data_IF_071469278287
#
_entry.id   IF_071469278287
#
_cell.length_a   1.000
_cell.length_b   1.000
_cell.length_c   1.000
_cell.angle_alpha   90.00
_cell.angle_beta   90.00
_cell.angle_gamma   90.00
#
_symmetry.space_group_name_H-M   'P 1'
#
loop_
_entity.id
_entity.type
_entity.pdbx_description
1 polymer ?
#
# COMPACT_ATOMS: atom_id res chain seq x y z
N UNK A 1 56.24 26.34 -25.12
CA UNK A 1 57.59 25.42 -25.24
C UNK A 1 56.40 24.12 -25.21
N UNK A 2 56.76 23.53 -26.42
CA UNK A 2 56.86 22.60 -27.06
C UNK A 2 58.50 21.75 -26.85
N UNK A 3 57.66 20.22 -27.00
CA UNK A 3 58.66 19.20 -27.77
C UNK A 3 57.60 17.45 -27.23
N UNK A 4 57.10 16.86 -28.14
CA UNK A 4 57.33 16.43 -29.18
C UNK A 4 58.63 15.00 -29.05
N UNK A 5 57.93 14.12 -29.88
CA UNK A 5 58.90 13.45 -30.32
C UNK A 5 59.43 11.63 -29.23
N UNK A 6 59.32 10.52 -29.90
CA UNK A 6 59.61 10.18 -31.12
C UNK A 6 59.08 8.56 -30.92
N UNK A 7 58.73 8.03 -31.19
CA UNK A 7 58.82 6.77 -32.64
C UNK A 7 60.09 5.89 -32.36
N UNK A 8 59.70 4.31 -32.36
CA UNK A 8 59.91 3.40 -33.91
C UNK A 8 60.10 1.83 -33.06
N UNK A 9 59.30 1.21 -34.00
CA UNK A 9 59.90 -0.18 -35.01
C UNK A 9 59.88 -1.46 -34.33
N UNK A 10 59.43 -2.28 -34.22
CA UNK A 10 59.00 -3.30 -34.96
C UNK A 10 59.94 -4.55 -35.22
N UNK A 11 59.61 -5.46 -34.93
CA UNK A 11 59.86 -6.90 -35.82
C UNK A 11 59.12 -7.74 -35.85
N UNK A 12 58.40 -8.33 -36.95
CA UNK A 12 58.01 -9.73 -36.74
C UNK A 12 59.02 -11.33 -36.67
N UNK A 13 57.79 -12.10 -36.41
CA UNK A 13 58.29 -13.31 -36.69
C UNK A 13 57.73 -14.54 -35.88
N UNK A 14 56.60 -15.02 -36.36
CA UNK A 14 56.27 -16.28 -37.26
C UNK A 14 55.83 -17.26 -36.24
N UNK A 15 54.52 -17.57 -37.13
CA UNK A 15 54.06 -19.06 -37.48
C UNK A 15 53.31 -20.13 -35.97
N UNK A 16 52.04 -20.26 -36.36
CA UNK A 16 51.46 -21.16 -35.34
C UNK A 16 49.92 -21.15 -35.91
N UNK A 17 49.14 -21.91 -36.73
CA UNK A 17 47.73 -21.82 -36.69
C UNK A 17 47.45 -23.07 -36.05
N UNK A 18 46.43 -22.77 -34.66
CA UNK A 18 46.03 -23.69 -33.99
C UNK A 18 44.41 -23.36 -33.98
N UNK A 19 43.85 -23.70 -35.06
CA UNK A 19 42.15 -23.36 -34.71
C UNK A 19 41.30 -24.21 -33.81
N UNK A 20 41.41 -23.15 -32.95
CA UNK A 20 40.40 -23.72 -31.33
C UNK A 20 39.38 -23.39 -31.38
N UNK A 21 38.22 -24.01 -31.84
CA UNK A 21 36.85 -23.42 -32.26
C UNK A 21 36.33 -23.01 -30.51
N UNK A 22 36.26 -21.95 -30.22
CA UNK A 22 35.97 -21.88 -28.90
C UNK A 22 34.58 -21.46 -28.63
N UNK A 23 33.62 -22.47 -28.63
CA UNK A 23 32.26 -22.49 -28.58
C UNK A 23 31.81 -21.56 -27.24
N UNK A 24 31.66 -20.52 -27.61
CA UNK A 24 31.13 -19.84 -26.58
C UNK A 24 29.63 -20.19 -26.02
N UNK A 25 29.99 -21.53 -25.05
CA UNK A 25 28.31 -21.86 -24.79
C UNK A 25 28.11 -20.98 -24.05
N UNK A 26 26.54 -20.15 -24.71
CA UNK A 26 25.78 -19.15 -23.94
C UNK A 26 25.12 -20.16 -22.22
N UNK A 27 25.50 -19.99 -21.54
CA UNK A 27 25.25 -19.58 -20.00
C UNK A 27 23.91 -19.01 -20.01
N UNK A 28 22.91 -19.74 -20.87
CA UNK A 28 21.79 -19.18 -20.41
C UNK A 28 21.46 -19.34 -18.82
N UNK A 29 21.47 -18.57 -18.22
CA UNK A 29 21.11 -18.56 -16.63
C UNK A 29 19.77 -19.17 -16.47
N UNK A 30 19.42 -20.32 -16.74
CA UNK A 30 18.15 -21.13 -16.08
C UNK A 30 17.73 -20.19 -14.64
N UNK A 31 16.66 -19.20 -14.64
CA UNK A 31 16.62 -18.83 -13.70
C UNK A 31 15.45 -20.20 -13.35
N UNK A 32 16.14 -20.82 -12.04
CA UNK A 32 15.42 -22.17 -11.69
C UNK A 32 14.19 -21.13 -11.31
N UNK A 33 13.33 -21.93 -11.78
CA UNK A 33 11.61 -21.68 -11.93
C UNK A 33 11.25 -21.88 -10.23
N UNK A 34 11.31 -20.46 -9.60
CA UNK A 34 10.89 -20.73 -7.83
C UNK A 34 9.58 -21.20 -8.22
N UNK A 35 9.27 -22.46 -7.16
CA UNK A 35 8.11 -23.22 -6.85
C UNK A 35 6.65 -22.28 -6.42
N UNK A 36 5.58 -22.43 -6.95
CA UNK A 36 4.91 -21.54 -6.76
C UNK A 36 5.03 -21.99 -5.18
N UNK A 37 4.67 -20.88 -4.26
CA UNK A 37 4.14 -21.19 -3.03
C UNK A 37 2.67 -21.73 -2.07
N UNK A 38 2.67 -22.07 -1.08
CA UNK A 38 0.89 -22.31 -1.11
C UNK A 38 0.62 -20.89 -0.76
N UNK A 39 -0.51 -21.22 -1.00
CA UNK A 39 -1.48 -19.86 -0.69
C UNK A 39 -1.59 -19.52 1.11
N UNK A 40 -1.26 -18.27 1.23
CA UNK A 40 -1.38 -17.65 2.52
C UNK A 40 -3.07 -16.71 2.69
N UNK A 41 -3.58 -16.88 3.68
CA UNK A 41 -4.51 -16.29 4.12
C UNK A 41 -3.93 -14.98 4.33
N UNK A 42 -4.70 -13.65 3.71
CA UNK A 42 -4.54 -12.47 3.90
C UNK A 42 -5.73 -11.58 4.40
N UNK A 43 -5.97 -10.99 5.67
CA UNK A 43 -7.20 -10.46 5.71
C UNK A 43 -6.55 -8.96 5.77
N UNK A 44 -7.36 -8.40 5.11
CA UNK A 44 -7.37 -6.61 4.85
C UNK A 44 -8.31 -5.91 5.25
N UNK A 45 -8.21 -4.92 6.17
CA UNK A 45 -9.21 -4.10 6.62
C UNK A 45 -9.11 -2.96 6.89
N UNK A 46 -10.26 -2.04 5.97
CA UNK A 46 -10.30 -0.56 6.39
C UNK A 46 -11.27 -0.07 7.77
N UNK A 47 -10.85 1.05 8.29
CA UNK A 47 -11.58 1.56 9.34
C UNK A 47 -11.09 2.94 9.53
N UNK A 48 -12.58 3.83 9.36
CA UNK A 48 -12.94 4.72 9.69
C UNK A 48 -13.43 4.85 11.13
N UNK A 49 -12.66 5.14 12.33
CA UNK A 49 -13.27 5.35 13.97
C UNK A 49 -14.23 6.19 14.16
N UNK A 50 -14.47 7.36 13.37
CA UNK A 50 -15.15 8.33 13.27
C UNK A 50 -14.78 9.27 14.37
N UNK A 51 -15.03 10.62 14.52
CA UNK A 51 -14.71 11.11 15.48
C UNK A 51 -15.96 11.84 16.06
N UNK A 52 -17.07 11.57 16.21
CA UNK A 52 -18.24 12.24 17.03
C UNK A 52 -18.47 11.19 18.30
N UNK A 53 -18.40 10.20 18.22
CA UNK A 53 -18.76 9.03 19.24
C UNK A 53 -17.09 8.90 19.48
N UNK A 54 -16.96 9.60 20.98
CA UNK A 54 -15.27 9.68 21.11
C UNK A 54 -15.37 8.43 22.13
N UNK A 55 -16.53 7.74 23.02
CA UNK A 55 -16.85 6.89 23.84
C UNK A 55 -16.28 4.99 23.44
N UNK A 56 -17.08 5.41 21.86
CA UNK A 56 -16.88 4.12 21.17
C UNK A 56 -15.83 3.61 20.31
N UNK A 57 -14.78 4.26 20.52
CA UNK A 57 -13.79 4.44 19.66
C UNK A 57 -12.36 3.22 20.61
N UNK A 58 -12.49 3.49 21.20
CA UNK A 58 -11.57 2.25 22.36
C UNK A 58 -12.29 0.68 21.77
N UNK A 59 -13.69 0.69 21.87
CA UNK A 59 -14.35 -0.50 21.37
C UNK A 59 -14.32 -0.95 20.13
N UNK A 60 -13.83 0.20 19.33
CA UNK A 60 -14.32 0.02 17.37
C UNK A 60 -12.64 -0.61 17.44
N UNK A 61 -11.55 0.40 17.84
CA UNK A 61 -10.26 -0.64 17.79
C UNK A 61 -10.34 -2.10 18.42
N UNK A 62 -10.86 -2.64 19.23
CA UNK A 62 -11.13 -3.81 19.66
C UNK A 62 -11.82 -4.65 18.23
N UNK A 63 -12.94 -4.05 18.23
CA UNK A 63 -13.83 -4.57 17.09
C UNK A 63 -13.05 -4.97 16.01
N UNK A 64 -12.32 -3.79 15.46
CA UNK A 64 -11.59 -4.25 14.21
C UNK A 64 -10.60 -5.05 14.44
N UNK A 65 -9.28 -5.64 15.63
CA UNK A 65 -8.69 -6.41 15.60
C UNK A 65 -9.34 -7.88 15.99
N UNK A 66 -10.57 -7.83 16.39
CA UNK A 66 -11.09 -9.46 16.61
C UNK A 66 -12.51 -9.75 14.65
N UNK A 67 -11.51 -8.70 13.67
CA UNK A 67 -12.15 -8.99 12.68
C UNK A 67 -12.18 -9.65 11.59
N UNK A 68 -11.05 -10.58 11.72
CA UNK A 68 -11.17 -12.13 11.43
C UNK A 68 -10.28 -12.93 12.51
N UNK A 69 -11.37 -13.48 13.43
CA UNK A 69 -11.02 -14.13 14.83
C UNK A 69 -9.76 -15.19 13.82
N UNK A 70 -8.72 -15.44 15.31
CA UNK A 70 -8.15 -16.26 14.62
C UNK A 70 -6.47 -15.75 13.70
N UNK A 71 -6.71 -15.11 13.14
CA UNK A 71 -5.77 -14.31 12.15
C UNK A 71 -5.43 -12.75 12.58
N UNK A 72 -4.32 -12.19 11.86
CA UNK A 72 -3.77 -10.92 12.28
C UNK A 72 -4.46 -9.77 10.98
N UNK A 73 -5.30 -8.81 11.15
CA UNK A 73 -5.17 -8.14 9.79
C UNK A 73 -4.79 -7.14 9.64
N UNK A 74 -4.30 -6.53 8.32
CA UNK A 74 -3.24 -5.58 7.78
C UNK A 74 -4.65 -4.66 8.18
N UNK A 75 -4.25 -3.52 8.40
CA UNK A 75 -5.44 -2.52 9.22
C UNK A 75 -4.97 -1.11 8.41
N UNK A 76 -5.77 -0.44 7.30
CA UNK A 76 -5.41 1.09 7.37
C UNK A 76 -6.74 1.52 7.55
N UNK A 77 -6.12 2.55 8.44
CA UNK A 77 -6.84 3.50 9.57
C UNK A 77 -7.16 4.30 9.00
N UNK A 78 -8.34 5.18 9.58
CA UNK A 78 -8.79 6.25 8.95
C UNK A 78 -9.75 7.06 10.21
N UNK A 79 -9.09 8.65 10.34
CA UNK A 79 -9.87 9.50 11.49
C UNK A 79 -8.69 9.05 12.86
N UNK A 80 -7.89 8.91 12.79
CA UNK A 80 -7.09 8.87 14.02
C UNK A 80 -6.71 9.71 14.55
N UNK A 81 -6.59 10.05 16.19
CA UNK A 81 -6.22 11.66 16.83
C UNK A 81 -7.01 12.86 16.28
N UNK A 82 -8.32 12.59 15.52
CA UNK A 82 -9.06 13.63 15.35
C UNK A 82 -9.87 13.96 16.33
N UNK A 83 -9.72 13.50 17.91
CA UNK A 83 -10.31 14.34 18.66
C UNK A 83 -8.93 13.91 19.75
N UNK A 84 -8.63 14.44 21.09
CA UNK A 84 -7.64 14.47 22.22
C UNK A 84 -8.23 13.00 22.61
N UNK A 85 -8.60 11.75 21.85
CA UNK A 85 -8.84 10.46 22.42
C UNK A 85 -7.54 9.59 22.71
N UNK A 86 -6.67 9.97 22.51
CA UNK A 86 -5.39 8.87 22.92
C UNK A 86 -5.68 7.56 21.46
N UNK A 87 -5.80 7.93 20.50
CA UNK A 87 -6.17 6.74 19.91
C UNK A 87 -5.06 5.89 19.97
N UNK A 88 -3.62 6.27 18.90
CA UNK A 88 -2.44 6.17 18.72
C UNK A 88 -2.14 5.39 20.22
N UNK A 89 -2.18 5.28 21.09
CA UNK A 89 -2.10 4.56 22.14
C UNK A 89 -2.96 3.44 22.30
N UNK A 90 -4.14 3.34 22.11
CA UNK A 90 -5.18 2.46 22.27
C UNK A 90 -4.87 1.22 21.23
N UNK A 91 -4.29 2.24 19.39
CA UNK A 91 -4.03 0.86 18.97
C UNK A 91 -2.50 0.22 19.24
N UNK A 92 -1.44 1.14 20.02
CA UNK A 92 -0.26 0.63 20.45
C UNK A 92 -1.04 -0.80 21.00
N UNK A 93 -1.54 -0.34 21.87
CA UNK A 93 -1.83 -1.24 23.14
C UNK A 93 -2.88 -2.37 22.39
N UNK A 94 -3.78 -2.63 21.33
CA UNK A 94 -4.58 -3.74 20.85
C UNK A 94 -4.04 -4.63 19.93
N UNK A 95 -2.71 -3.13 19.37
CA UNK A 95 -2.06 -4.14 17.65
C UNK A 95 -0.20 -3.62 18.47
N UNK A 96 -0.15 -4.19 19.63
CA UNK A 96 1.56 -3.45 20.01
C UNK A 96 2.62 -4.89 19.00
N UNK A 97 2.78 -6.02 20.23
CA UNK A 97 4.01 -6.85 19.46
C UNK A 97 3.86 -7.89 18.53
N UNK A 98 2.68 -8.15 18.04
CA UNK A 98 2.53 -8.71 16.96
C UNK A 98 1.73 -7.23 15.61
N UNK A 99 2.32 -6.67 15.54
CA UNK A 99 2.20 -5.62 14.69
C UNK A 99 3.34 -4.74 14.91
N UNK A 100 3.86 -4.16 13.41
CA UNK A 100 4.65 -2.77 13.19
C UNK A 100 3.43 -1.72 12.70
N UNK A 101 3.20 -0.64 13.37
CA UNK A 101 2.46 0.20 13.23
C UNK A 101 2.98 1.31 12.41
N UNK A 102 2.48 1.58 11.19
CA UNK A 102 3.38 1.89 10.51
C UNK A 102 2.81 3.46 10.24
N UNK A 103 3.75 4.97 10.47
CA UNK A 103 3.09 6.41 10.53
C UNK A 103 2.37 6.41 12.16
N UNK A 104 2.11 5.57 12.75
CA UNK A 104 1.13 6.10 13.95
C UNK A 104 1.64 6.73 14.79
N UNK A 105 3.17 7.47 14.88
CA UNK A 105 3.87 7.90 16.01
C UNK A 105 4.33 9.05 14.44
N UNK A 106 4.07 9.40 13.36
CA UNK A 106 4.78 10.09 12.45
C UNK A 106 3.49 11.60 12.75
N UNK A 107 4.41 12.41 13.19
CA UNK A 107 3.67 14.00 13.47
C UNK A 107 2.71 14.52 12.36
N UNK A 108 3.37 13.80 11.34
CA UNK A 108 2.09 14.69 9.89
C UNK A 108 1.28 13.74 9.13
N UNK A 109 1.64 12.70 8.92
CA UNK A 109 0.69 12.09 8.21
C UNK A 109 -0.13 10.62 9.55
N UNK A 110 -0.12 10.77 11.03
CA UNK A 110 -0.75 9.63 11.99
C UNK A 110 -2.36 9.59 11.82
N UNK A 111 -3.06 10.23 11.05
CA UNK A 111 -4.22 10.47 11.05
C UNK A 111 -4.58 9.31 9.92
N UNK A 112 -3.84 8.65 9.47
CA UNK A 112 -3.87 7.83 8.70
C UNK A 112 -3.08 6.30 8.79
N UNK A 113 -2.32 5.91 9.82
CA UNK A 113 -1.69 4.76 10.06
C UNK A 113 -2.22 3.82 9.24
N UNK A 114 -1.16 2.76 9.20
CA UNK A 114 -1.24 1.28 8.87
C UNK A 114 -0.40 0.44 9.74
N UNK A 115 -1.69 -0.78 10.26
CA UNK A 115 -1.32 -1.84 11.15
C UNK A 115 -0.97 -2.96 10.50
N UNK A 116 0.50 -3.48 10.03
CA UNK A 116 1.23 -4.62 9.47
C UNK A 116 0.97 -5.59 10.23
N UNK A 117 1.03 -6.75 10.19
CA UNK A 117 1.04 -7.79 11.18
C UNK A 117 2.13 -8.60 11.25
N UNK A 118 2.97 -9.29 12.46
CA UNK A 118 3.78 -10.41 11.62
C UNK A 118 3.32 -11.96 11.31
N UNK A 119 3.65 -12.36 10.44
CA UNK A 119 5.32 -12.36 10.22
C UNK A 119 5.87 -11.11 8.83
N UNK A 120 4.70 -10.52 8.73
CA UNK A 120 4.80 -9.30 7.80
C UNK A 120 5.72 -8.64 8.28
N UNK A 121 6.52 -7.92 7.26
CA UNK A 121 7.86 -7.29 7.66
C UNK A 121 7.46 -5.62 6.66
N UNK A 122 7.74 -4.79 7.20
CA UNK A 122 7.58 -2.91 6.37
C UNK A 122 9.18 -3.36 5.77
N UNK A 123 9.48 -3.01 4.72
CA UNK A 123 10.71 -3.13 4.23
C UNK A 123 10.57 -1.88 3.72
N UNK A 124 9.49 -0.80 3.20
CA UNK A 124 9.86 0.49 2.73
C UNK A 124 8.25 1.19 3.13
N UNK A 125 8.42 2.03 3.49
CA UNK A 125 7.34 3.29 4.48
C UNK A 125 7.35 4.89 3.68
N UNK A 126 6.62 5.37 3.11
CA UNK A 126 6.50 6.73 2.63
C UNK A 126 4.98 7.39 2.98
N UNK A 127 4.66 8.36 3.31
CA UNK A 127 3.83 9.54 3.49
C UNK A 127 4.22 10.29 2.60
N UNK A 128 3.04 10.81 1.75
CA UNK A 128 2.97 11.64 0.78
C UNK A 128 1.91 12.76 1.09
N UNK A 129 2.45 13.94 0.95
CA UNK A 129 1.18 15.10 1.45
C UNK A 129 0.85 15.12 0.14
N UNK A 130 -0.57 15.59 0.62
CA UNK A 130 -1.75 16.02 -0.65
C UNK A 130 -2.44 17.98 -0.58
N UNK A 131 -2.73 17.90 0.60
CA UNK A 131 -3.22 19.24 0.91
C UNK A 131 -3.10 19.49 2.35
N UNK A 132 -2.34 21.00 2.51
CA UNK A 132 -2.82 21.40 3.79
C UNK A 132 -4.29 21.71 4.52
N UNK A 133 -4.09 22.35 6.10
CA UNK A 133 -5.63 22.50 6.38
C UNK A 133 -6.21 23.23 5.50
N UNK A 134 -7.82 23.14 5.78
CA UNK A 134 -8.45 23.26 4.62
C UNK A 134 -9.73 24.12 6.32
N UNK A 135 -9.44 25.36 6.36
CA UNK A 135 -10.07 25.83 7.70
C UNK A 135 -11.35 25.70 7.84
N UNK A 136 -12.17 24.99 9.10
CA UNK A 136 -13.64 24.30 9.33
C UNK A 136 -13.52 23.35 8.52
N UNK A 137 -13.12 23.12 7.73
CA UNK A 137 -13.77 21.55 7.06
C UNK A 137 -12.36 20.36 7.45
N UNK A 138 -11.47 20.47 7.39
CA UNK A 138 -10.42 19.48 7.20
C UNK A 138 -9.23 19.54 7.24
N UNK A 139 -8.32 19.06 8.55
CA UNK A 139 -6.70 19.13 8.91
C UNK A 139 -6.26 18.66 7.22
N UNK A 140 -4.64 18.61 7.69
CA UNK A 140 -3.64 18.24 6.32
C UNK A 140 -4.19 16.88 5.67
N UNK A 141 -4.54 16.41 4.66
CA UNK A 141 -4.38 14.41 4.27
C UNK A 141 -3.20 14.29 3.20
N UNK A 142 -3.16 13.16 4.07
CA UNK A 142 -2.16 12.52 3.46
C UNK A 142 -2.28 11.20 2.79
N UNK A 143 -1.36 10.78 1.89
CA UNK A 143 -1.31 9.06 1.73
C UNK A 143 -0.12 8.58 2.61
N UNK A 144 -0.16 7.57 2.96
CA UNK A 144 0.52 6.58 3.21
C UNK A 144 0.54 5.28 2.68
N UNK A 145 1.46 4.64 2.65
CA UNK A 145 2.39 3.69 1.62
C UNK A 145 3.29 3.21 2.61
N UNK A 146 3.39 1.31 2.38
CA UNK A 146 4.16 0.40 2.77
C UNK A 146 4.27 -0.68 1.46
N UNK A 147 5.76 -1.04 1.61
CA UNK A 147 5.78 -1.90 1.02
C UNK A 147 6.47 -3.05 2.22
N UNK A 148 5.50 -4.16 1.59
CA UNK A 148 5.53 -5.21 2.90
C UNK A 148 6.46 -6.77 2.13
N UNK A 149 6.87 -7.69 3.29
CA UNK A 149 7.33 -8.64 2.81
C UNK A 149 7.16 -9.81 3.75
N UNK A 150 6.82 -10.86 3.36
CA UNK A 150 6.47 -12.08 4.61
C UNK A 150 7.86 -12.43 4.60
N UNK A 151 7.74 -12.59 6.28
CA UNK A 151 9.57 -12.89 6.67
C UNK A 151 10.24 -13.97 6.18
N UNK A 152 8.77 -15.02 6.41
CA UNK A 152 9.42 -16.56 6.05
C UNK A 152 9.54 -16.61 4.24
N UNK A 153 9.11 -15.69 3.69
CA UNK A 153 9.04 -16.12 2.30
C UNK A 153 9.37 -15.05 1.20
N UNK A 154 11.00 -14.79 1.13
CA UNK A 154 11.48 -14.10 0.54
C UNK A 154 10.63 -13.46 -0.91
N UNK A 155 10.50 -12.19 -1.26
CA UNK A 155 10.02 -12.10 -2.31
C UNK A 155 8.12 -12.28 -2.58
N UNK A 156 7.49 -12.70 -1.34
CA UNK A 156 6.51 -12.72 -1.54
C UNK A 156 6.19 -11.60 -0.87
N UNK A 157 6.04 -10.10 -1.75
CA UNK A 157 5.65 -8.75 -1.41
C UNK A 157 4.90 -7.81 -1.90
N UNK A 158 4.05 -7.10 -1.08
CA UNK A 158 2.98 -6.16 -1.81
C UNK A 158 3.04 -4.54 -1.10
N UNK A 159 2.69 -4.25 -2.00
CA UNK A 159 2.15 -2.32 -1.81
C UNK A 159 0.87 -2.50 -0.87
N UNK A 160 0.87 -1.54 0.74
CA UNK A 160 -0.46 -1.21 0.77
C UNK A 160 -0.41 0.03 1.07
N UNK A 161 -1.18 0.99 0.69
CA UNK A 161 -1.92 2.60 0.51
C UNK A 161 -2.69 2.48 1.21
N UNK A 162 -3.23 3.67 2.07
CA UNK A 162 -4.05 4.14 2.84
C UNK A 162 -4.26 5.56 2.87
N UNK A 163 -5.02 5.90 2.96
CA UNK A 163 -5.74 7.42 2.47
C UNK A 163 -7.11 7.59 3.44
N UNK A 164 -7.29 8.63 3.65
CA UNK A 164 -8.62 9.59 3.80
C UNK A 164 -8.52 10.80 3.04
N UNK A 165 -9.79 10.87 2.02
CA UNK A 165 -10.54 11.97 1.22
C UNK A 165 -11.36 12.80 1.79
N UNK A 166 -11.34 14.48 1.35
CA UNK A 166 -11.58 15.38 1.73
C UNK A 166 -13.83 15.14 1.82
N UNK A 167 -14.29 15.79 2.70
CA UNK A 167 -15.44 15.17 2.99
C UNK A 167 -16.47 16.15 2.11
N UNK A 168 -17.34 15.80 1.45
CA UNK A 168 -18.38 16.94 1.26
C UNK A 168 -17.96 17.74 -0.48
N UNK A 169 -16.80 17.29 -1.13
CA UNK A 169 -16.01 17.72 -1.73
C UNK A 169 -16.08 16.82 -3.24
N UNK A 170 -16.45 15.98 -3.27
CA UNK A 170 -16.58 14.75 -4.56
C UNK A 170 -17.76 15.60 -5.40
N UNK A 171 -18.53 15.93 -5.14
CA UNK A 171 -19.41 16.54 -5.92
C UNK A 171 -19.86 18.25 -5.74
N UNK A 172 -19.87 18.85 -6.67
CA UNK A 172 -20.05 20.50 -6.61
C UNK A 172 -21.14 20.90 -6.16
N UNK A 173 -22.52 20.38 -5.72
CA UNK A 173 -23.51 20.31 -5.52
C UNK A 173 -23.49 20.67 -3.70
N UNK A 174 -22.45 19.81 -3.33
CA UNK A 174 -22.17 19.95 -1.77
C UNK A 174 -21.04 21.09 -1.56
N UNK A 175 -19.99 21.30 -2.04
CA UNK A 175 -19.05 22.74 -1.87
C UNK A 175 -18.27 22.60 -3.10
N UNK A 176 -18.72 23.50 -4.28
CA UNK A 176 -17.69 23.59 -5.33
C UNK A 176 -16.40 24.11 -5.11
N UNK A 177 -15.81 25.00 -3.75
CA UNK A 177 -14.54 25.86 -3.12
C UNK A 177 -14.08 24.51 -3.02
N UNK A 178 -14.39 23.17 -2.69
CA UNK A 178 -13.47 22.01 -2.19
C UNK A 178 -13.30 20.92 -3.32
N UNK A 179 -13.56 21.26 -4.39
CA UNK A 179 -13.49 20.17 -5.48
C UNK A 179 -11.88 20.18 -6.02
N UNK A 180 -11.34 21.48 -6.30
CA UNK A 180 -9.86 21.13 -6.02
C UNK A 180 -9.24 20.27 -5.61
N UNK A 181 -9.16 20.52 -4.16
CA UNK A 181 -8.41 19.41 -3.37
C UNK A 181 -8.76 18.22 -3.27
N UNK A 182 -10.21 17.38 -3.58
CA UNK A 182 -10.66 16.31 -4.10
C UNK A 182 -9.80 16.04 -5.20
N UNK A 183 -9.93 17.09 -6.39
CA UNK A 183 -9.21 16.14 -7.30
C UNK A 183 -7.86 16.10 -7.12
N UNK A 184 -7.28 17.60 -6.65
CA UNK A 184 -5.62 16.49 -6.26
C UNK A 184 -5.65 15.36 -5.59
N UNK A 185 -6.53 15.24 -4.60
CA UNK A 185 -6.51 13.86 -3.85
C UNK A 185 -6.52 12.75 -4.73
N UNK A 186 -7.56 12.59 -5.88
CA UNK A 186 -7.51 11.41 -6.85
C UNK A 186 -6.22 11.77 -7.69
N UNK A 187 -5.62 12.51 -8.00
CA UNK A 187 -4.76 12.25 -8.80
C UNK A 187 -3.33 11.91 -7.99
N UNK A 188 -3.03 12.29 -7.04
CA UNK A 188 -1.87 12.21 -6.17
C UNK A 188 -1.64 10.39 -5.78
N UNK A 189 -3.35 9.89 -5.06
CA UNK A 189 -3.71 8.21 -5.32
C UNK A 189 -3.30 8.04 -6.16
N UNK A 190 -3.83 8.48 -7.45
CA UNK A 190 -3.91 7.45 -8.91
C UNK A 190 -1.99 7.33 -9.28
N UNK A 191 -1.26 8.85 -8.87
CA UNK A 191 -0.21 8.75 -9.15
C UNK A 191 0.62 7.67 -7.94
N UNK A 192 0.68 7.08 -6.77
CA UNK A 192 1.10 6.24 -6.04
C UNK A 192 0.58 5.24 -6.48
N UNK A 193 -0.59 5.18 -6.48
CA UNK A 193 -0.84 3.58 -6.81
C UNK A 193 0.10 3.08 -8.18
N UNK A 194 0.36 3.95 -9.09
CA UNK A 194 0.28 2.94 -10.00
C UNK A 194 2.19 3.79 -10.93
N UNK A 195 2.71 4.34 -9.77
CA UNK A 195 4.12 4.30 -9.07
C UNK A 195 4.68 3.16 -8.73
N UNK A 196 4.01 2.26 -7.99
CA UNK A 196 4.17 0.74 -7.66
C UNK A 196 3.97 -0.26 -8.37
N UNK A 197 2.65 0.12 -9.15
CA UNK A 197 2.72 -0.83 -10.31
C UNK A 197 2.80 -0.72 -11.26
N UNK A 198 3.68 0.18 -11.57
CA UNK A 198 4.82 0.55 -12.96
C UNK A 198 6.03 -0.33 -12.69
N UNK A 199 6.43 -0.52 -11.19
CA UNK A 199 7.47 -1.25 -10.88
C UNK A 199 7.32 -2.86 -10.98
N UNK A 200 5.65 -3.39 -11.20
CA UNK A 200 5.46 -4.91 -11.31
C UNK A 200 4.75 -5.64 -9.49
N UNK A 201 4.32 -4.30 -8.76
CA UNK A 201 4.36 -4.80 -7.98
C UNK A 201 2.52 -4.66 -7.57
N UNK A 202 1.83 -5.74 -6.97
CA UNK A 202 0.60 -5.98 -6.60
C UNK A 202 0.62 -4.82 -5.42
N UNK A 203 -0.53 -4.42 -5.80
CA UNK A 203 -1.37 -2.75 -5.30
C UNK A 203 -2.46 -3.02 -4.40
N UNK A 204 -2.34 -3.12 -2.85
CA UNK A 204 -3.61 -2.94 -2.39
C UNK A 204 -4.20 -1.44 -1.68
N UNK A 205 -5.23 -0.93 -1.70
CA UNK A 205 -5.18 0.28 -1.19
C UNK A 205 -6.89 0.13 -0.35
N UNK A 206 -6.70 1.08 0.68
CA UNK A 206 -7.74 1.14 1.70
C UNK A 206 -7.76 2.57 1.53
N UNK A 207 -9.09 3.05 2.25
CA UNK A 207 -9.44 4.41 2.17
C UNK A 207 -11.16 4.73 2.35
N UNK A 208 -11.25 5.71 3.55
CA UNK A 208 -12.28 6.26 3.19
C UNK A 208 -12.61 7.84 2.23
N UNK A 209 -13.41 7.35 1.14
CA UNK A 209 -13.44 8.07 -0.13
C UNK A 209 -13.85 8.95 -0.20
N UNK A 210 -14.98 9.38 0.93
CA UNK A 210 -16.59 10.09 0.96
C UNK A 210 -16.77 10.47 0.03
N UNK A 211 -17.02 9.19 -0.72
CA UNK A 211 -17.92 9.16 -2.17
C UNK A 211 -18.03 8.11 -2.57
N UNK A 212 -19.87 7.73 -2.42
CA UNK A 212 -19.86 6.81 -2.55
C UNK A 212 -20.51 6.02 -4.36
N UNK A 213 -20.12 6.88 -5.14
CA UNK A 213 -19.53 6.47 -6.76
C UNK A 213 -18.32 6.60 -6.84
N UNK A 214 -17.31 6.48 -6.07
CA UNK A 214 -15.37 6.07 -6.71
C UNK A 214 -15.66 4.49 -6.60
N UNK A 215 -15.46 4.79 -7.56
CA UNK A 215 -14.88 2.92 -8.03
C UNK A 215 -13.43 2.91 -8.14
N UNK A 216 -12.62 3.23 -8.72
CA UNK A 216 -11.20 2.77 -8.98
C UNK A 216 -10.22 4.39 -8.94
N UNK A 217 -8.73 3.96 -7.98
CA UNK A 217 -7.95 4.99 -8.17
C UNK A 217 -7.12 5.01 -9.19
N UNK A 218 -6.65 4.55 -10.07
CA UNK A 218 -6.50 4.23 -10.95
C UNK A 218 -7.05 4.49 -12.64
N UNK A 219 -8.39 4.12 -12.43
CA UNK A 219 -9.28 4.03 -13.64
C UNK A 219 -8.76 2.79 -14.77
N UNK A 220 -8.40 1.88 -14.42
CA UNK A 220 -7.92 0.78 -15.39
C UNK A 220 -8.80 -0.33 -15.01
N UNK A 221 -9.05 -1.06 -15.80
CA UNK A 221 -9.83 -2.37 -15.96
C UNK A 221 -9.21 -3.24 -15.45
N UNK A 222 -7.92 -3.94 -15.05
CA UNK A 222 -6.98 -4.33 -14.14
C UNK A 222 -7.76 -4.42 -12.54
N UNK A 223 -7.69 -2.80 -12.22
CA UNK A 223 -8.06 -2.43 -10.72
C UNK A 223 -9.57 -3.48 -10.59
N UNK A 224 -9.60 -4.25 -9.01
CA UNK A 224 -10.64 -4.80 -8.90
C UNK A 224 -11.13 -3.92 -7.63
N UNK A 225 -12.04 -3.60 -7.75
CA UNK A 225 -13.06 -3.28 -6.34
C UNK A 225 -13.59 -4.21 -5.78
N UNK A 226 -13.63 -4.43 -4.64
CA UNK A 226 -13.79 -5.02 -3.33
C UNK A 226 -15.01 -5.52 -2.75
N UNK A 227 -15.79 -3.69 -2.52
CA UNK A 227 -16.61 -3.64 -2.04
C UNK A 227 -17.92 -2.73 -3.30
N UNK A 228 -19.10 -3.27 -3.51
CA UNK A 228 -20.05 -2.59 -4.74
C UNK A 228 -20.39 -1.35 -4.06
N UNK A 229 -20.71 -0.84 -3.15
CA UNK A 229 -20.73 0.12 -2.40
C UNK A 229 -20.29 1.16 -1.23
N UNK A 230 -20.38 2.03 -0.59
CA UNK A 230 -20.27 2.89 0.13
C UNK A 230 -19.08 3.69 0.31
N UNK A 231 -18.32 4.10 1.41
CA UNK A 231 -17.37 5.30 1.27
C UNK A 231 -16.34 4.76 1.73
N UNK A 232 -15.89 3.62 2.40
CA UNK A 232 -14.92 3.16 2.99
C UNK A 232 -14.54 1.90 1.75
N UNK A 233 -13.50 2.08 1.30
CA UNK A 233 -12.97 1.20 -0.01
C UNK A 233 -11.95 0.34 0.18
N UNK A 234 -11.88 -0.80 -0.27
CA UNK A 234 -10.98 -1.94 -0.43
C UNK A 234 -10.68 -2.11 -1.59
N UNK A 235 -9.39 -1.53 -2.60
CA UNK A 235 -9.50 -1.92 -4.05
C UNK A 235 -7.85 -3.29 -4.23
N UNK A 236 -7.43 -3.44 -5.17
CA UNK A 236 -6.36 -4.18 -5.35
C UNK A 236 -5.89 -3.73 -7.09
N UNK A 237 -4.61 -4.12 -7.73
CA UNK A 237 -4.25 -3.67 -8.84
C UNK A 237 -2.92 -4.78 -8.94
N UNK A 238 -3.58 -5.93 -9.82
CA UNK A 238 -2.52 -7.11 -9.78
C UNK A 238 -0.96 -6.46 -10.42
N UNK A 239 -0.13 -6.96 -9.97
CA UNK A 239 1.39 -6.50 -10.41
C UNK A 239 1.88 -7.42 -11.93
N UNK A 240 3.06 -7.58 -12.04
CA UNK A 240 3.78 -8.18 -13.40
C UNK A 240 3.38 -9.72 -12.76
N UNK A 241 2.54 -10.11 -12.05
CA UNK A 241 2.15 -11.62 -12.00
C UNK A 241 2.74 -12.04 -10.61
N UNK A 242 4.64 -11.88 -10.55
CA UNK A 242 5.30 -12.43 -9.46
C UNK A 242 4.39 -12.69 -8.68
N UNK A 243 4.02 -12.19 -7.72
CA UNK A 243 2.46 -12.52 -6.67
C UNK A 243 1.07 -12.67 -7.10
N UNK A 244 0.64 -13.90 -6.89
CA UNK A 244 -0.67 -13.57 -7.25
C UNK A 244 -1.46 -13.03 -5.74
N UNK A 245 -3.12 -12.47 -6.16
CA UNK A 245 -4.17 -12.33 -5.09
C UNK A 245 -5.45 -12.70 -5.74
N UNK A 246 -6.17 -13.24 -4.78
CA UNK A 246 -7.61 -14.36 -5.05
C UNK A 246 -7.94 -13.07 -3.72
N UNK A 247 -9.63 -12.42 -4.53
CA UNK A 247 -10.64 -12.42 -3.63
C UNK A 247 -11.35 -13.41 -2.80
N UNK A 248 -10.81 -14.01 -1.90
CA UNK A 248 -11.81 -15.49 -0.95
C UNK A 248 -13.60 -14.87 -0.63
N UNK A 249 -13.47 -13.66 0.60
CA UNK A 249 -14.88 -13.31 0.60
C UNK A 249 -14.40 -12.03 1.48
N UNK A 250 -15.88 -11.30 1.79
CA UNK A 250 -15.88 -10.24 2.55
C UNK A 250 -16.59 -10.15 3.46
N UNK A 251 -16.75 -9.14 4.64
CA UNK A 251 -17.47 -9.16 5.80
C UNK A 251 -17.03 -7.75 6.03
N UNK A 252 -18.14 -7.39 7.10
CA UNK A 252 -18.65 -5.76 7.71
C UNK A 252 -18.29 -6.34 9.43
N UNK A 253 -17.40 -5.46 9.95
CA UNK A 253 -17.42 -5.63 11.06
C UNK A 253 -18.28 -4.57 12.33
N UNK A 254 -19.43 -4.61 12.72
CA UNK A 254 -19.84 -3.10 13.45
C UNK A 254 -18.65 -2.29 14.37
N UNK A 255 -18.73 -1.33 14.31
CA UNK A 255 -17.85 -0.36 15.36
C UNK A 255 -18.63 0.15 16.01
N UNK A 256 -19.98 0.59 15.72
CA UNK A 256 -21.13 1.93 16.61
C UNK A 256 -20.07 3.30 16.50
N UNK A 257 -19.54 3.39 15.44
CA UNK A 257 -18.50 4.79 15.32
C UNK A 257 -19.54 5.47 14.43
N UNK A 258 -20.05 6.39 14.44
CA UNK A 258 -20.60 7.45 13.32
C UNK A 258 -21.77 6.57 12.48
N UNK A 259 -21.01 6.60 11.06
CA UNK A 259 -21.61 6.13 10.03
C UNK A 259 -21.03 5.01 9.47
N UNK A 260 -19.89 4.80 9.94
CA UNK A 260 -18.74 3.82 9.64
C UNK A 260 -18.69 2.21 10.74
N UNK A 261 -18.92 1.26 9.08
CA UNK A 261 -18.06 -0.01 9.63
C UNK A 261 -16.57 -0.45 9.28
N UNK A 262 -15.88 -1.05 9.97
CA UNK A 262 -14.90 -1.91 9.57
C UNK A 262 -15.06 -2.38 8.15
N UNK A 263 -14.97 -2.56 7.32
CA UNK A 263 -14.97 -3.73 6.06
C UNK A 263 -13.80 -4.54 5.82
N UNK A 264 -13.83 -5.81 5.55
CA UNK A 264 -12.93 -6.95 5.16
C UNK A 264 -12.99 -7.41 4.60
N UNK A 265 -11.76 -7.49 3.60
CA UNK A 265 -11.33 -8.16 2.35
C UNK A 265 -10.31 -9.55 3.17
N UNK A 266 -10.75 -10.78 2.93
CA UNK A 266 -10.09 -12.21 3.09
C UNK A 266 -9.57 -11.87 1.52
N UNK A 267 -8.36 -11.98 1.74
CA UNK A 267 -7.82 -12.27 0.15
C UNK A 267 -6.53 -14.00 0.65
N UNK A 268 -6.46 -14.18 -0.40
CA UNK A 268 -5.47 -15.35 -0.52
C UNK A 268 -4.59 -14.57 -1.29
N UNK A 269 -3.08 -14.91 -0.66
CA UNK A 269 -1.62 -14.36 -1.44
C UNK A 269 -0.45 -15.63 -1.73
N UNK A 270 0.32 -15.58 -2.78
CA UNK A 270 1.09 -16.52 -2.97
C UNK A 270 2.38 -15.65 -4.14
N UNK A 271 3.19 -16.50 -3.94
CA UNK A 271 4.55 -16.40 -5.15
C UNK A 271 3.98 -17.12 -6.25
N UNK A 272 3.98 -16.91 -7.09
CA UNK A 272 3.22 -17.76 -8.58
C UNK A 272 4.76 -18.54 -8.96
#
# INVERSE_FOLDING_TARGET
>A
MANRISRRQAMMIGGGALAGAATFGSVAGARSASAATEWFRLPVITANIGRKNLAARGPAIQAVRSGDPGNRPFVGWQEISEGDTGEPAMISQNFGDAYANAFLDDPSSYRVPISVPTPWKVINSKPTFVHGVVPDVSPPRWINEVVVEHGAHPGLKFVLINTHYLHGAYNDDQNPNLRAYYDLHKKTHRERVMAHNDKGHLVIWTADTNNPGYDKATGQDAERKVFADGIDRINWLPGDGTVQLDLVTTNVVPMNVDDHNARVAIFRIRLA
#
